data_IF_579059858507
#
_entry.id   IF_579059858507
#
_cell.length_a   1.000
_cell.length_b   1.000
_cell.length_c   1.000
_cell.angle_alpha   90.00
_cell.angle_beta   90.00
_cell.angle_gamma   90.00
#
_symmetry.space_group_name_H-M   'P 1'
#
loop_
_entity.id
_entity.type
_entity.pdbx_description
1 polymer ?
#
# COMPACT_ATOMS: atom_id res chain seq x y z
N UNK A 1 -9.35 35.29 29.08
CA UNK A 1 -8.22 34.00 28.47
C UNK A 1 -8.44 33.07 27.15
N UNK A 2 -9.02 33.59 26.65
CA UNK A 2 -9.81 33.20 24.86
C UNK A 2 -8.21 32.31 24.63
N UNK A 3 -8.80 30.65 24.54
CA UNK A 3 -7.87 29.48 23.82
C UNK A 3 -7.82 29.97 22.50
N UNK A 4 -6.81 30.36 21.42
CA UNK A 4 -6.81 30.54 19.86
C UNK A 4 -6.74 28.77 19.12
N UNK A 5 -7.47 29.06 18.79
CA UNK A 5 -7.95 28.18 17.62
C UNK A 5 -6.52 27.95 16.74
N UNK A 6 -5.89 26.52 17.31
CA UNK A 6 -4.52 26.68 16.04
C UNK A 6 -5.28 25.67 14.73
N UNK A 7 -5.68 26.31 14.05
CA UNK A 7 -5.45 25.47 12.91
C UNK A 7 -4.60 25.00 11.75
N UNK A 8 -5.04 23.71 12.43
CA UNK A 8 -4.18 22.49 11.84
C UNK A 8 -5.35 22.29 10.32
N UNK A 9 -4.16 21.95 8.91
CA UNK A 9 -5.02 21.84 7.92
C UNK A 9 -5.66 20.49 8.25
N UNK A 10 -6.66 20.32 8.31
CA UNK A 10 -7.72 18.84 8.52
C UNK A 10 -7.48 18.21 7.07
N UNK A 11 -6.47 17.09 7.75
CA UNK A 11 -6.31 15.67 7.30
C UNK A 11 -8.13 15.33 6.61
N UNK A 12 -8.51 15.37 5.59
CA UNK A 12 -9.80 14.94 4.84
C UNK A 12 -9.52 13.25 5.22
N UNK A 13 -10.27 13.00 5.93
CA UNK A 13 -10.81 11.25 5.39
C UNK A 13 -11.62 11.08 4.73
N UNK A 14 -11.34 10.87 3.71
CA UNK A 14 -12.57 10.16 2.82
C UNK A 14 -12.90 8.80 3.44
N UNK A 15 -14.23 8.79 3.86
CA UNK A 15 -14.69 7.34 4.27
C UNK A 15 -16.05 6.72 2.66
N UNK A 16 -16.25 5.78 2.33
CA UNK A 16 -17.01 5.39 1.66
C UNK A 16 -18.30 5.14 1.61
N UNK A 17 -18.85 6.29 1.05
CA UNK A 17 -20.28 6.31 1.42
C UNK A 17 -20.88 5.23 0.86
N UNK A 18 -22.13 4.47 1.93
CA UNK A 18 -22.88 3.75 1.34
C UNK A 18 -23.62 3.67 0.09
N UNK A 19 -24.13 2.70 -0.99
CA UNK A 19 -24.71 3.13 -1.87
C UNK A 19 -24.26 3.95 -2.74
N UNK A 20 -22.89 3.94 -2.83
CA UNK A 20 -22.21 4.58 -4.39
C UNK A 20 -21.62 3.20 -5.31
N UNK A 21 -21.96 2.04 -4.68
CA UNK A 21 -21.58 1.33 -5.74
C UNK A 21 -20.09 0.63 -5.47
N UNK A 22 -19.41 1.87 -4.97
CA UNK A 22 -17.88 1.21 -4.69
C UNK A 22 -17.60 0.45 -3.63
N UNK A 23 -16.72 -0.93 -4.01
CA UNK A 23 -16.39 -1.49 -3.19
C UNK A 23 -14.98 -1.31 -2.40
N UNK A 24 -14.42 -2.61 -1.21
CA UNK A 24 -13.12 -1.86 -0.64
C UNK A 24 -11.87 -2.87 -1.52
N UNK A 25 -11.38 -1.82 -1.96
CA UNK A 25 -10.01 -2.27 -2.64
C UNK A 25 -9.28 -3.86 -1.65
N UNK A 26 -9.46 -5.01 -1.62
CA UNK A 26 -8.86 -5.67 -1.24
C UNK A 26 -7.57 -6.18 -1.81
N UNK A 27 -7.37 -5.97 -3.05
CA UNK A 27 -5.40 -6.28 -3.07
C UNK A 27 -4.89 -5.89 -2.47
N UNK A 28 -3.72 -6.84 -2.13
CA UNK A 28 -2.59 -6.34 -1.27
C UNK A 28 -1.46 -6.80 -2.07
N UNK A 29 -0.77 -6.13 -2.71
CA UNK A 29 -0.35 -5.92 -3.98
C UNK A 29 0.79 -4.81 -4.05
N UNK A 30 2.45 -5.34 -4.25
CA UNK A 30 3.36 -4.10 -4.72
C UNK A 30 4.14 -4.62 -5.77
N UNK A 31 4.54 -3.90 -6.51
CA UNK A 31 5.86 -3.84 -7.91
C UNK A 31 6.35 -3.02 -7.85
N UNK A 32 8.24 -3.50 -7.66
CA UNK A 32 9.43 -2.81 -7.27
C UNK A 32 9.65 -2.84 -8.53
N UNK A 33 10.24 -1.57 -9.29
CA UNK A 33 10.94 -1.20 -10.41
C UNK A 33 10.04 -1.62 -12.22
N UNK A 34 9.02 -2.47 -11.47
CA UNK A 34 8.18 -3.10 -12.78
C UNK A 34 8.60 -4.50 -13.09
N UNK A 35 9.47 -4.68 -12.37
CA UNK A 35 10.90 -6.04 -12.26
C UNK A 35 10.31 -7.38 -11.51
N UNK A 36 9.77 -6.57 -10.17
CA UNK A 36 9.36 -7.52 -8.92
C UNK A 36 7.72 -7.41 -8.58
N UNK A 37 7.20 -8.44 -8.54
CA UNK A 37 5.55 -8.41 -7.64
C UNK A 37 5.48 -9.07 -6.85
N UNK A 38 5.48 -8.22 -5.82
CA UNK A 38 4.75 -9.06 -4.28
C UNK A 38 3.34 -8.53 -4.25
N UNK A 39 2.74 -10.78 -3.98
CA UNK A 39 1.31 -10.58 -3.76
C UNK A 39 1.22 -11.10 -2.61
N UNK A 40 -0.32 -11.52 -2.07
CA UNK A 40 -0.68 -11.87 -0.91
C UNK A 40 -1.36 -11.95 -0.26
N UNK A 41 -1.86 -12.32 0.69
CA UNK A 41 -2.83 -12.04 1.81
C UNK A 41 -2.35 -10.88 2.77
N UNK A 42 -0.92 -10.84 2.72
CA UNK A 42 -0.25 -9.90 3.96
C UNK A 42 -0.47 -8.32 3.68
N UNK A 43 -1.37 -7.77 4.57
CA UNK A 43 -1.55 -6.51 4.78
C UNK A 43 -0.05 -5.52 5.22
N UNK A 44 0.93 -4.67 4.62
CA UNK A 44 1.66 -3.89 5.18
C UNK A 44 1.42 -2.94 6.88
N UNK A 45 1.47 -4.32 7.65
CA UNK A 45 0.80 -3.57 9.32
C UNK A 45 1.92 -4.72 10.35
N UNK A 46 2.05 -4.10 11.46
CA UNK A 46 3.01 -4.77 12.19
C UNK A 46 2.53 -6.42 12.59
N UNK A 47 0.95 -6.31 12.79
CA UNK A 47 0.37 -7.51 13.48
C UNK A 47 0.33 -8.81 11.91
N UNK A 48 0.09 -8.06 11.19
CA UNK A 48 0.22 -8.93 9.42
C UNK A 48 1.70 -9.64 9.14
N UNK A 49 2.91 -8.80 9.56
CA UNK A 49 3.73 -9.21 9.80
C UNK A 49 4.33 -10.10 11.12
N UNK A 50 3.43 -10.10 12.10
CA UNK A 50 4.34 -10.91 13.54
C UNK A 50 3.71 -11.91 14.13
N UNK A 51 2.04 -11.17 14.15
CA UNK A 51 1.10 -12.56 14.66
C UNK A 51 0.21 -12.84 13.43
N UNK A 52 -0.44 -12.10 12.23
CA UNK A 52 -1.13 -12.99 12.07
C UNK A 52 -0.50 -14.38 10.95
N UNK A 53 -1.09 -15.62 10.26
CA UNK A 53 -0.52 -15.99 9.59
C UNK A 53 -1.40 -15.34 8.35
N UNK A 54 0.20 -15.16 7.58
CA UNK A 54 0.12 -14.07 6.21
C UNK A 54 1.20 -15.24 5.36
N UNK A 55 0.48 -15.12 4.05
CA UNK A 55 1.39 -15.38 3.12
C UNK A 55 1.40 -14.54 1.96
N UNK A 56 2.84 -14.32 1.50
CA UNK A 56 3.78 -13.84 0.13
C UNK A 56 3.71 -14.74 -0.82
N UNK A 57 3.96 -14.18 -2.27
CA UNK A 57 4.36 -15.05 -3.25
C UNK A 57 5.26 -13.73 -3.64
N UNK A 58 6.31 -14.22 -4.07
CA UNK A 58 7.71 -13.32 -5.13
C UNK A 58 7.78 -13.53 -6.21
N UNK A 59 7.15 -12.66 -7.28
CA UNK A 59 7.39 -13.28 -8.43
C UNK A 59 8.56 -11.90 -9.15
N UNK A 60 9.05 -12.36 -10.38
CA UNK A 60 10.08 -11.86 -11.07
C UNK A 60 11.42 -12.40 -10.73
N UNK A 61 12.30 -11.58 -11.43
CA UNK A 61 13.94 -12.21 -11.28
C UNK A 61 14.79 -10.89 -10.70
N UNK A 62 15.40 -10.70 -9.59
CA UNK A 62 15.97 -9.86 -8.93
C UNK A 62 17.73 -9.78 -9.73
N UNK A 63 18.15 -10.46 -10.25
CA UNK A 63 19.02 -10.51 -11.52
C UNK A 63 18.56 -10.14 -12.66
N UNK A 64 17.53 -9.91 -12.92
CA UNK A 64 17.18 -9.02 -14.25
C UNK A 64 17.61 -7.74 -14.13
N UNK A 65 18.77 -7.40 -14.75
CA UNK A 65 19.27 -6.15 -15.38
C UNK A 65 18.29 -5.92 -16.83
N UNK A 66 17.36 -4.58 -16.61
CA UNK A 66 16.57 -3.79 -17.62
C UNK A 66 17.81 -2.58 -18.14
N UNK A 67 18.08 -3.05 -19.66
CA UNK A 67 19.27 -1.91 -20.06
C UNK A 67 18.72 -0.77 -19.84
N UNK A 68 17.52 -0.72 -20.12
CA UNK A 68 16.88 0.73 -20.56
C UNK A 68 16.80 1.22 -19.09
N UNK A 69 16.88 0.63 -17.78
CA UNK A 69 16.47 1.24 -16.87
C UNK A 69 17.41 1.75 -15.89
N UNK A 70 18.61 1.30 -15.90
CA UNK A 70 20.22 1.58 -15.95
C UNK A 70 20.85 2.92 -16.34
N UNK A 71 19.86 3.20 -17.66
CA UNK A 71 20.29 3.87 -18.38
C UNK A 71 19.73 5.27 -18.27
N UNK A 72 18.66 5.47 -17.51
CA UNK A 72 17.93 6.72 -17.15
C UNK A 72 18.41 7.10 -15.52
#
# INVERSE_FOLDING_TARGET
MTPSSRTHKETALYENKPGTGVRKVHHKLMVIDGRLVIAGSLNYTGPATTLNDENVVVLGDLEETDPDAEAA
#
